data_IF_648890510232
#
_entry.id   IF_648890510232
#
_cell.length_a   1.000
_cell.length_b   1.000
_cell.length_c   1.000
_cell.angle_alpha   90.00
_cell.angle_beta   90.00
_cell.angle_gamma   90.00
#
_symmetry.space_group_name_H-M   'P 1'
#
loop_
_entity.id
_entity.type
_entity.pdbx_description
1 polymer ?
#
# COMPACT_ATOMS: atom_id res chain seq x y z
N UNK A 1 -4.93 -11.61 -14.31
CA UNK A 1 -5.47 -12.79 -13.01
C UNK A 1 -6.11 -11.10 -11.94
N UNK A 2 -7.02 -11.50 -11.34
CA UNK A 2 -6.96 -10.61 -10.17
C UNK A 2 -6.25 -10.75 -8.39
N UNK A 3 -5.93 -9.76 -8.39
CA UNK A 3 -4.60 -10.03 -6.75
C UNK A 3 -4.83 -8.83 -6.53
N UNK A 4 -5.33 -9.38 -5.30
CA UNK A 4 -5.89 -8.59 -3.73
C UNK A 4 -4.45 -8.08 -3.43
N UNK A 5 -4.28 -6.90 -3.20
CA UNK A 5 -2.95 -5.95 -2.42
C UNK A 5 -3.57 -5.99 -1.22
N UNK A 6 -2.64 -6.95 -0.59
CA UNK A 6 -2.27 -6.21 1.38
C UNK A 6 -1.82 -4.77 1.75
N UNK A 7 -2.12 -4.69 2.51
CA UNK A 7 -1.99 -3.12 3.22
C UNK A 7 -0.28 -3.40 3.07
N UNK A 8 0.89 -3.59 3.65
CA UNK A 8 2.24 -4.10 3.55
C UNK A 8 2.96 -4.51 1.97
N UNK A 9 2.14 -5.20 1.06
CA UNK A 9 2.48 -5.48 0.21
C UNK A 9 2.61 -4.21 -0.74
N UNK A 10 1.28 -3.30 -0.57
CA UNK A 10 1.14 -1.79 -1.34
C UNK A 10 2.40 -1.07 -0.45
N UNK A 11 2.26 -0.83 0.30
CA UNK A 11 3.69 -0.45 1.18
C UNK A 11 4.94 -0.49 0.53
N UNK A 12 5.70 -1.82 0.81
CA UNK A 12 6.59 -2.49 0.18
C UNK A 12 6.78 -2.03 -1.19
N UNK A 13 5.73 -2.18 -2.06
CA UNK A 13 6.05 -1.57 -3.80
C UNK A 13 6.26 0.11 -3.86
N UNK A 14 5.52 0.74 -3.47
CA UNK A 14 5.51 2.27 -3.24
C UNK A 14 6.94 2.66 -2.80
N UNK A 15 7.55 1.83 -1.61
CA UNK A 15 8.55 2.10 -1.05
C UNK A 15 9.99 1.39 -1.50
N UNK A 16 9.75 1.15 -2.71
CA UNK A 16 10.69 0.03 -3.44
C UNK A 16 11.54 -0.98 -2.35
N UNK A 17 10.32 -1.45 -1.15
CA UNK A 17 11.47 -1.95 0.06
C UNK A 17 11.82 -3.45 -0.62
N UNK A 18 13.16 -3.74 -0.15
CA UNK A 18 13.74 -5.29 -0.17
C UNK A 18 12.43 -6.45 0.18
N UNK A 19 11.86 -6.30 0.96
CA UNK A 19 11.04 -7.20 1.82
C UNK A 19 9.53 -7.73 0.74
N UNK A 20 10.15 -6.69 -0.47
CA UNK A 20 9.00 -7.26 -1.63
C UNK A 20 9.86 -8.31 -2.56
N UNK A 21 9.01 -9.74 -2.57
CA UNK A 21 9.61 -10.77 -3.70
C UNK A 21 9.56 -10.07 -5.46
N UNK A 22 10.60 -10.47 -5.42
CA UNK A 22 10.72 -9.94 -7.21
C UNK A 22 9.38 -10.78 -7.88
N UNK A 23 8.79 -11.72 -7.57
CA UNK A 23 7.66 -12.73 -8.26
C UNK A 23 6.58 -11.52 -7.91
N UNK A 24 6.21 -11.01 -6.84
CA UNK A 24 4.77 -10.27 -6.33
C UNK A 24 5.40 -8.60 -7.13
N UNK A 25 6.75 -8.14 -7.20
CA UNK A 25 6.67 -7.01 -7.79
C UNK A 25 6.53 -7.33 -9.60
N UNK A 26 6.65 -8.21 -10.52
CA UNK A 26 6.64 -8.51 -11.60
C UNK A 26 5.28 -8.71 -11.65
N UNK A 27 4.34 -9.57 -10.62
CA UNK A 27 2.75 -9.43 -11.03
C UNK A 27 2.12 -7.96 -10.90
N UNK A 28 2.73 -6.97 -10.06
CA UNK A 28 2.31 -5.60 -9.85
C UNK A 28 2.81 -5.15 -11.04
N UNK A 29 3.66 -5.23 -11.12
CA UNK A 29 4.05 -4.26 -12.96
C UNK A 29 2.88 -4.72 -14.03
N UNK A 30 2.67 -6.17 -14.14
CA UNK A 30 2.12 -6.66 -15.55
C UNK A 30 0.77 -6.27 -15.63
N UNK A 31 0.26 -5.39 -16.24
CA UNK A 31 -0.70 -4.41 -16.98
C UNK A 31 -2.11 -5.44 -16.93
N UNK A 32 -1.79 -6.68 -17.54
CA UNK A 32 -2.79 -7.58 -17.67
C UNK A 32 -3.08 -8.20 -15.94
N UNK A 33 -2.85 -8.10 -15.04
CA UNK A 33 -3.17 -8.38 -13.57
C UNK A 33 -4.16 -7.24 -13.27
N UNK A 34 -5.68 -7.30 -13.09
CA UNK A 34 -6.25 -6.66 -12.29
C UNK A 34 -6.16 -6.46 -10.66
N UNK A 35 -5.62 -5.24 -9.90
CA UNK A 35 -5.04 -5.10 -8.84
C UNK A 35 -6.22 -4.59 -8.27
N UNK A 36 -6.34 -5.35 -7.14
CA UNK A 36 -7.58 -4.45 -5.88
C UNK A 36 -6.34 -4.46 -4.98
N UNK A 37 -7.29 -2.87 -4.02
CA UNK A 37 -6.36 -2.09 -3.08
C UNK A 37 -7.59 -2.83 -1.85
N UNK A 38 -7.37 -2.82 -1.07
CA UNK A 38 -8.49 -3.04 0.14
C UNK A 38 -8.28 -1.27 0.75
N UNK A 39 -9.43 -0.91 0.98
CA UNK A 39 -9.67 0.35 1.35
C UNK A 39 -9.59 0.76 2.85
N UNK A 40 -9.13 -0.66 3.79
CA UNK A 40 -8.59 -0.50 4.86
C UNK A 40 -7.20 0.40 5.10
N UNK A 41 -6.30 0.57 3.89
CA UNK A 41 -4.90 1.05 4.03
C UNK A 41 -5.63 2.52 3.82
N UNK A 42 -6.45 2.47 2.86
CA UNK A 42 -6.53 4.09 2.72
C UNK A 42 -6.78 4.72 4.41
N UNK A 43 -7.66 4.38 5.12
CA UNK A 43 -8.45 4.50 6.35
C UNK A 43 -7.00 4.98 7.04
N UNK A 44 -6.44 3.82 7.24
CA UNK A 44 -5.11 3.73 7.86
C UNK A 44 -4.26 4.92 7.89
N UNK A 45 -3.56 5.56 6.64
CA UNK A 45 -3.16 6.47 6.17
C UNK A 45 -3.71 7.74 6.55
N UNK A 46 -4.87 8.07 6.06
CA UNK A 46 -5.87 9.41 6.54
C UNK A 46 -6.21 9.52 8.34
N UNK A 47 -6.32 8.44 9.07
CA UNK A 47 -6.07 8.86 10.31
C UNK A 47 -4.60 8.90 11.08
N UNK A 48 -3.37 8.72 10.76
CA UNK A 48 -2.32 8.82 11.14
C UNK A 48 -2.07 10.42 11.02
N UNK A 49 -2.25 10.83 9.74
CA UNK A 49 -2.09 12.54 9.12
C UNK A 49 -3.03 13.13 9.79
N UNK A 50 -4.36 12.73 10.41
CA UNK A 50 -5.06 13.72 11.60
C UNK A 50 -4.30 13.63 12.82
N UNK A 51 -3.75 12.64 13.43
CA UNK A 51 -3.49 12.43 14.81
C UNK A 51 -2.61 13.40 15.21
N UNK A 52 -1.06 13.42 13.92
CA UNK A 52 0.50 14.24 13.52
C UNK A 52 -0.52 15.69 13.71
N UNK A 53 -1.14 16.23 13.34
CA UNK A 53 -1.86 17.43 12.84
C UNK A 53 -2.83 17.65 14.34
N UNK A 54 -2.99 17.04 15.17
CA UNK A 54 -3.82 17.18 16.39
C UNK A 54 -3.00 17.22 17.70
N UNK A 55 -1.64 16.82 17.35
CA UNK A 55 -0.78 16.82 18.62
C UNK A 55 0.06 18.03 17.75
N UNK A 56 -0.11 18.71 17.00
CA UNK A 56 1.18 19.88 16.72
C UNK A 56 0.28 21.00 16.23
N UNK A 57 -0.72 21.06 17.10
CA UNK A 57 -1.39 22.77 17.46
C UNK A 57 -1.00 22.69 18.64
N UNK A 58 -0.38 24.41 18.38
CA UNK A 58 0.03 24.90 19.60
C UNK A 58 -1.00 25.23 21.15
#
# INVERSE_FOLDING_TARGET
>A
MRLLLDTHTFLWFLLDDPSLSATAKALIIDPDNDIDISPATYLFIIETRSIVFLLLRP
#
